data_IF_405894715170
#
_entry.id   IF_405894715170
#
_cell.length_a   1.000
_cell.length_b   1.000
_cell.length_c   1.000
_cell.angle_alpha   90.00
_cell.angle_beta   90.00
_cell.angle_gamma   90.00
#
_symmetry.space_group_name_H-M   'P 1'
#
loop_
_entity.id
_entity.type
_entity.pdbx_description
1 polymer ?
#
# COMPACT_ATOMS: atom_id res chain seq x y z
N UNK A 1 -0.29 19.97 4.33
CA UNK A 1 0.21 18.95 4.97
C UNK A 1 1.41 19.52 5.45
N UNK A 2 1.35 19.74 6.58
CA UNK A 2 2.32 20.65 7.80
C UNK A 2 3.82 20.09 7.56
N UNK A 3 3.81 19.15 8.24
CA UNK A 3 5.77 18.46 8.07
C UNK A 3 6.15 18.54 7.05
N UNK A 4 5.46 18.60 5.79
CA UNK A 4 6.05 18.62 4.73
C UNK A 4 6.51 20.08 3.86
N UNK A 5 5.21 20.82 4.81
CA UNK A 5 5.54 22.49 4.12
C UNK A 5 6.90 22.99 4.94
N UNK A 6 7.46 22.39 6.01
CA UNK A 6 8.04 22.64 6.75
C UNK A 6 9.46 21.56 6.63
N UNK A 7 9.60 20.95 5.59
CA UNK A 7 10.41 19.99 5.50
C UNK A 7 11.74 20.19 5.48
N UNK A 8 12.15 21.80 5.10
CA UNK A 8 13.53 22.42 5.01
C UNK A 8 14.52 22.20 6.55
N UNK A 9 13.47 22.69 7.61
CA UNK A 9 13.76 22.29 9.07
C UNK A 9 14.69 21.05 9.33
N UNK A 10 14.08 20.20 8.70
CA UNK A 10 14.70 18.71 8.76
C UNK A 10 16.15 18.24 7.96
N UNK A 11 16.70 17.75 8.43
CA UNK A 11 18.44 17.21 8.15
C UNK A 11 17.93 15.85 7.40
N UNK A 12 16.83 15.64 6.98
CA UNK A 12 16.20 14.18 6.43
C UNK A 12 15.17 14.75 5.07
N UNK A 13 14.96 13.86 4.51
CA UNK A 13 13.43 13.90 3.57
C UNK A 13 12.67 13.70 3.98
N UNK A 14 11.52 14.30 4.19
CA UNK A 14 9.76 13.59 4.12
C UNK A 14 9.55 13.46 3.14
N UNK A 15 8.70 12.16 3.06
CA UNK A 15 7.84 11.86 2.21
C UNK A 15 6.51 11.59 2.28
N UNK A 16 5.47 12.73 1.69
CA UNK A 16 4.51 12.15 1.98
C UNK A 16 3.69 11.72 1.58
N UNK A 17 2.65 10.84 2.50
CA UNK A 17 1.77 9.72 2.00
C UNK A 17 0.90 9.24 2.32
N UNK A 18 -0.09 8.45 2.50
CA UNK A 18 -0.97 8.02 2.73
C UNK A 18 -1.22 6.91 3.22
N UNK A 19 -1.60 6.30 4.19
CA UNK A 19 -2.21 4.12 3.80
C UNK A 19 -3.84 4.14 3.64
N UNK A 20 -4.05 3.95 2.37
CA UNK A 20 -5.59 3.81 2.06
C UNK A 20 -5.86 2.02 1.94
N UNK A 21 -7.16 2.38 2.73
CA UNK A 21 -7.94 1.35 3.16
C UNK A 21 -8.80 0.71 1.72
N UNK A 22 -8.17 0.32 0.43
CA UNK A 22 -9.16 -0.11 -0.33
C UNK A 22 -9.86 -1.06 0.01
N UNK A 23 -10.87 -1.78 -1.11
CA UNK A 23 -11.69 -2.69 -1.07
C UNK A 23 -10.99 -4.72 -0.98
N UNK A 24 -9.94 -4.32 -1.44
CA UNK A 24 -9.06 -5.55 -2.53
C UNK A 24 -7.57 -5.18 -1.31
N UNK A 25 -7.34 -4.54 0.45
CA UNK A 25 -6.20 -4.46 0.73
C UNK A 25 -5.78 -2.98 1.20
N UNK A 26 -4.50 -2.77 1.72
CA UNK A 26 -4.03 -1.40 2.23
C UNK A 26 -2.82 -1.01 1.08
N UNK A 27 -2.88 0.00 0.39
CA UNK A 27 -1.84 0.57 -0.67
C UNK A 27 -1.41 1.64 0.01
N UNK A 28 0.15 1.88 0.31
CA UNK A 28 0.64 2.87 0.64
C UNK A 28 0.83 3.61 -0.46
N UNK A 29 0.72 5.25 -0.30
CA UNK A 29 0.71 6.26 -1.69
C UNK A 29 1.47 7.08 -0.97
N UNK A 30 2.63 6.75 -1.95
CA UNK A 30 3.94 7.80 -1.26
C UNK A 30 3.99 8.84 -2.56
N UNK A 31 4.68 10.28 -2.18
CA UNK A 31 4.33 11.22 -2.70
C UNK A 31 2.98 12.17 -3.63
N UNK A 32 1.82 11.33 -2.32
CA UNK A 32 0.59 11.96 -2.68
C UNK A 32 0.41 13.29 -1.65
N UNK A 33 -0.33 14.59 -1.97
CA UNK A 33 -0.69 15.31 -1.65
C UNK A 33 -2.27 15.40 -0.86
N UNK A 34 -3.17 15.05 -1.63
CA UNK A 34 -4.56 14.99 -2.21
C UNK A 34 -5.02 14.05 -1.50
N UNK A 35 -6.38 14.03 -0.85
CA UNK A 35 -7.22 13.14 -0.33
C UNK A 35 -7.27 12.09 -1.39
N UNK A 36 -7.38 10.61 -1.30
CA UNK A 36 -7.54 9.34 -2.36
C UNK A 36 -8.86 9.19 -1.17
N UNK A 37 -9.96 8.50 -2.44
CA UNK A 37 -10.93 8.27 -1.23
C UNK A 37 -10.74 6.28 -1.04
N UNK A 38 -10.98 6.12 0.48
CA UNK A 38 -10.95 5.07 0.69
C UNK A 38 -12.18 4.21 0.29
N UNK A 39 -11.94 2.38 -0.31
CA UNK A 39 -13.07 1.80 -0.85
C UNK A 39 -13.13 1.69 -1.95
N UNK A 40 -12.00 2.10 -3.28
CA UNK A 40 -11.72 2.12 -4.13
C UNK A 40 -11.48 0.60 -4.60
N UNK A 41 -11.33 0.09 -5.72
CA UNK A 41 -10.67 -1.09 -5.89
C UNK A 41 -8.93 -0.88 -6.17
N UNK A 42 -8.33 -1.97 -6.14
CA UNK A 42 -6.90 -1.93 -6.00
C UNK A 42 -6.30 -0.92 -7.50
N UNK A 43 -7.13 -0.94 -8.58
CA UNK A 43 -6.30 -0.19 -9.72
C UNK A 43 -6.59 1.02 -9.55
N UNK A 44 -8.12 1.04 -8.97
CA UNK A 44 -8.65 2.54 -9.06
C UNK A 44 -7.52 3.23 -7.61
N UNK A 45 -7.05 2.85 -6.94
CA UNK A 45 -6.35 3.21 -5.77
C UNK A 45 -4.87 3.49 -6.75
N UNK A 46 -4.26 2.51 -6.97
CA UNK A 46 -3.05 2.54 -7.89
C UNK A 46 -3.48 3.94 -9.06
N UNK A 47 -3.99 3.79 -9.73
CA UNK A 47 -4.15 4.85 -10.69
C UNK A 47 -4.50 6.01 -10.29
N UNK A 48 -5.02 6.34 -8.92
CA UNK A 48 -5.18 7.62 -8.00
C UNK A 48 -4.12 8.11 -7.64
N UNK A 49 -3.06 7.14 -7.84
CA UNK A 49 -1.89 7.20 -6.46
C UNK A 49 -1.22 8.36 -7.74
N UNK A 50 -1.16 7.29 -8.89
CA UNK A 50 -0.03 7.58 -9.85
C UNK A 50 -0.54 9.16 -10.64
N UNK A 51 -1.87 9.64 -11.12
CA UNK A 51 -2.42 10.59 -11.11
C UNK A 51 -1.33 11.56 -10.80
N UNK A 52 -1.17 11.30 -9.53
CA UNK A 52 -0.65 12.53 -8.13
C UNK A 52 1.11 12.27 -8.47
N UNK A 53 1.49 11.58 -9.45
CA UNK A 53 2.88 11.13 -9.51
C UNK A 53 3.42 10.30 -8.15
N UNK A 54 2.47 9.52 -7.95
CA UNK A 54 3.23 8.81 -6.21
C UNK A 54 3.48 7.56 -6.60
N UNK A 55 3.99 6.93 -5.77
CA UNK A 55 4.27 5.47 -5.95
C UNK A 55 3.22 4.57 -5.27
N UNK A 56 2.66 3.56 -5.48
CA UNK A 56 1.80 2.83 -4.65
C UNK A 56 2.57 0.74 -4.70
N UNK A 57 2.11 0.90 -3.49
CA UNK A 57 3.14 -0.05 -2.76
C UNK A 57 2.05 -0.99 -1.32
N UNK A 58 1.94 -2.27 -2.12
CA UNK A 58 0.61 -3.23 -1.91
C UNK A 58 1.19 -3.55 -0.10
N UNK A 59 0.39 -2.87 0.74
CA UNK A 59 0.50 -3.03 2.62
C UNK A 59 0.08 -4.63 3.38
N UNK A 60 1.21 -4.64 3.14
CA UNK A 60 0.88 -6.67 4.72
C UNK A 60 0.17 -7.49 3.49
N UNK A 61 -0.20 -7.48 2.14
CA UNK A 61 -1.28 -8.43 1.31
C UNK A 61 -1.30 -9.88 2.26
N UNK A 62 -0.67 -10.39 3.12
CA UNK A 62 -0.80 -11.44 3.96
C UNK A 62 -1.04 -11.28 5.46
N UNK A 63 -1.75 -10.22 5.51
CA UNK A 63 -2.53 -10.61 6.68
C UNK A 63 -3.63 -10.97 6.89
N UNK A 64 -3.58 -12.11 7.45
CA UNK A 64 -5.07 -13.02 7.50
C UNK A 64 -5.50 -12.05 8.74
N UNK A 65 -5.87 -11.39 9.37
CA UNK A 65 -6.70 -11.20 11.06
C UNK A 65 -7.07 -10.07 10.25
N UNK A 66 -7.06 -9.61 9.05
CA UNK A 66 -8.13 -8.23 8.71
C UNK A 66 -8.71 -9.44 7.33
N UNK A 67 -9.99 -9.35 7.33
CA UNK A 67 -11.33 -10.26 6.72
C UNK A 67 -11.30 -9.43 5.26
N UNK A 68 -10.81 -8.73 4.91
CA UNK A 68 -10.90 -8.45 3.84
C UNK A 68 -9.67 -8.42 2.91
N UNK A 69 -8.22 -8.28 3.63
CA UNK A 69 -7.11 -8.59 3.24
C UNK A 69 -7.05 -10.19 3.29
N UNK A 70 -7.55 -11.02 4.08
CA UNK A 70 -7.30 -12.61 3.81
C UNK A 70 -8.12 -12.84 2.79
N UNK A 71 -9.07 -12.52 2.44
CA UNK A 71 -10.06 -12.99 1.18
C UNK A 71 -9.52 -12.85 0.20
N UNK A 72 -8.86 -11.76 -0.15
CA UNK A 72 -7.92 -11.08 -1.57
C UNK A 72 -6.09 -11.50 -1.08
N UNK A 73 -5.43 -11.91 -0.13
CA UNK A 73 -4.53 -13.05 -0.12
C UNK A 73 -4.34 -14.24 -1.28
N UNK A 74 -5.48 -14.76 -0.70
CA UNK A 74 -5.66 -16.08 -1.29
C UNK A 74 -5.83 -16.23 -3.21
N UNK A 75 -5.79 -14.61 -3.71
CA UNK A 75 -6.23 -14.52 -5.02
C UNK A 75 -4.81 -14.13 -5.20
N UNK A 76 -3.92 -13.57 -4.60
CA UNK A 76 -3.15 -12.88 -5.03
C UNK A 76 -1.91 -13.92 -5.24
N UNK A 77 -1.80 -15.07 -4.12
CA UNK A 77 -0.98 -16.13 -4.05
C UNK A 77 -1.02 -17.18 -4.76
N UNK A 78 -2.48 -16.96 -5.35
CA UNK A 78 -2.53 -17.95 -6.58
C UNK A 78 -2.83 -17.57 -8.04
N UNK A 79 -2.64 -16.43 -8.43
CA UNK A 79 -2.97 -15.08 -9.55
C UNK A 79 -1.91 -14.29 -9.17
N UNK A 80 -0.56 -14.13 -8.85
CA UNK A 80 0.41 -12.97 -8.83
C UNK A 80 0.35 -12.01 -9.90
N UNK A 81 0.23 -12.38 -11.31
CA UNK A 81 0.32 -11.78 -12.37
C UNK A 81 -1.05 -10.53 -12.19
N UNK A 82 -2.21 -10.44 -11.32
CA UNK A 82 -3.10 -9.44 -11.14
C UNK A 82 -2.42 -8.46 -10.11
N UNK A 83 -1.23 -8.43 -9.66
CA UNK A 83 -0.41 -7.49 -8.97
C UNK A 83 -0.08 -6.60 -9.71
N UNK A 84 0.81 -7.22 -11.02
CA UNK A 84 0.98 -6.81 -11.82
C UNK A 84 0.35 -5.75 -13.35
N UNK A 85 -0.92 -6.41 -13.03
CA UNK A 85 -1.82 -6.11 -13.59
C UNK A 85 -2.55 -4.70 -13.08
N UNK A 86 -2.40 -4.85 -11.99
CA UNK A 86 -2.90 -3.34 -11.20
C UNK A 86 -1.82 -2.42 -11.10
N UNK A 87 -0.62 -2.62 -11.60
CA UNK A 87 0.39 -1.14 -11.92
C UNK A 87 0.74 -1.37 -10.34
N UNK A 88 1.06 -1.99 -9.68
CA UNK A 88 1.83 -1.51 -8.18
C UNK A 88 3.63 -1.58 -8.70
N UNK A 89 4.22 -1.06 -7.99
CA UNK A 89 5.26 -0.30 -8.12
C UNK A 89 5.88 -1.40 -6.81
N UNK A 90 5.50 -1.75 -5.98
CA UNK A 90 6.09 -2.72 -5.10
C UNK A 90 5.61 -3.60 -4.30
N UNK A 91 5.97 -4.06 -3.02
CA UNK A 91 4.92 -4.99 -1.70
C UNK A 91 5.83 -4.83 -0.95
N UNK A 92 5.31 -4.96 0.29
CA UNK A 92 5.64 -4.88 1.63
C UNK A 92 5.87 -6.05 2.04
N UNK A 93 7.03 -6.71 2.09
CA UNK A 93 7.66 -8.35 2.55
C UNK A 93 7.89 -8.70 3.56
N UNK A 94 8.27 -7.67 4.50
CA UNK A 94 8.46 -7.69 5.59
C UNK A 94 7.47 -6.23 6.72
N UNK A 95 6.45 -6.65 7.71
CA UNK A 95 5.77 -5.46 8.78
C UNK A 95 6.16 -5.85 9.78
N UNK A 96 6.42 -5.06 10.43
CA UNK A 96 7.56 -5.00 11.98
C UNK A 96 6.62 -4.94 12.82
N UNK A 97 5.22 -4.83 12.66
CA UNK A 97 4.10 -4.68 13.32
C UNK A 97 3.63 -6.10 13.82
N UNK A 98 3.43 -7.21 13.23
CA UNK A 98 3.15 -8.32 12.95
C UNK A 98 3.59 -8.99 14.25
N UNK A 99 2.51 -9.73 14.73
CA UNK A 99 2.74 -10.87 15.78
C UNK A 99 2.68 -12.87 15.41
N UNK A 100 2.39 -12.34 13.87
CA UNK A 100 2.31 -13.54 12.95
C UNK A 100 3.67 -13.69 12.45
N UNK A 101 4.83 -14.39 12.51
CA UNK A 101 6.07 -14.51 11.86
C UNK A 101 5.67 -14.75 10.38
N UNK A 102 4.55 -15.83 10.58
CA UNK A 102 4.48 -16.90 9.04
C UNK A 102 3.90 -15.43 7.89
N UNK A 103 3.49 -14.47 8.38
CA UNK A 103 2.48 -13.53 7.72
C UNK A 103 3.68 -12.35 6.19
N UNK A 104 5.18 -12.69 6.88
CA UNK A 104 6.00 -12.15 6.72
C UNK A 104 7.08 -12.96 5.39
N UNK A 105 6.70 -14.64 5.74
CA UNK A 105 7.18 -15.05 5.05
C UNK A 105 6.59 -15.52 4.38
N UNK A 106 5.46 -15.59 3.99
CA UNK A 106 4.55 -15.48 2.17
C UNK A 106 5.00 -14.24 1.37
N UNK A 107 5.53 -13.35 2.26
CA UNK A 107 5.08 -12.17 1.19
C UNK A 107 6.77 -11.84 0.34
N UNK A 108 8.01 -12.76 1.13
CA UNK A 108 9.30 -12.88 0.66
C UNK A 108 9.58 -14.17 -0.57
#
# INVERSE_FOLDING_TARGET
>A
LWAYEHRKHYTFDIVPGVEISSNDGHVLGWWVTKPIPAGLSLIETVTAIHEQGGIAILAHPFHIQMPNIAKRAWHYWRKPELLLEAGLDGLEIYNAGRVIPFTNAMAA
#
